data_IF_310798026263
#
_entry.id   IF_310798026263
#
_cell.length_a   1.000
_cell.length_b   1.000
_cell.length_c   1.000
_cell.angle_alpha   90.00
_cell.angle_beta   90.00
_cell.angle_gamma   90.00
#
_symmetry.space_group_name_H-M   'P 1'
#
loop_
_entity.id
_entity.type
_entity.pdbx_description
1 polymer ?
#
# COMPACT_ATOMS: atom_id res chain seq x y z
N UNK A 1 2.36 6.65 -9.10
CA UNK A 1 0.62 5.78 -9.20
C UNK A 1 -0.37 6.55 -9.11
N UNK A 2 -0.02 7.85 -10.18
CA UNK A 2 -0.42 9.30 -10.60
C UNK A 2 -2.02 8.25 -11.19
N UNK A 3 -2.94 9.15 -10.92
CA UNK A 3 -4.55 8.00 -11.12
C UNK A 3 -4.79 6.92 -11.16
N UNK A 4 -4.49 6.66 -10.06
CA UNK A 4 -4.56 4.95 -9.35
C UNK A 4 -4.88 5.16 -7.97
N UNK A 5 -5.98 4.55 -7.89
CA UNK A 5 -6.51 4.19 -6.36
C UNK A 5 -5.69 3.22 -5.60
N UNK A 6 -6.03 3.84 -4.10
CA UNK A 6 -5.34 2.64 -3.30
C UNK A 6 -5.70 1.09 -3.60
N UNK A 7 -6.90 0.73 -3.95
CA UNK A 7 -7.08 -0.53 -4.36
C UNK A 7 -6.45 -1.22 -5.57
N UNK A 8 -6.26 -0.16 -6.81
CA UNK A 8 -5.55 -0.51 -7.89
C UNK A 8 -4.17 -1.16 -7.14
N UNK A 9 -3.80 0.20 -6.57
CA UNK A 9 -2.40 -0.45 -6.36
C UNK A 9 -2.01 -1.51 -5.78
N UNK A 10 -2.50 -1.77 -4.59
CA UNK A 10 -2.82 -2.98 -3.71
C UNK A 10 -3.58 -4.70 -4.97
N UNK A 11 -4.20 -4.50 -5.13
CA UNK A 11 -4.32 -5.35 -6.26
C UNK A 11 -3.43 -5.83 -7.21
N UNK A 12 -2.22 -4.69 -7.60
CA UNK A 12 -1.03 -4.94 -8.49
C UNK A 12 0.15 -5.35 -7.83
N UNK A 13 0.14 -5.42 -6.25
CA UNK A 13 0.95 -5.92 -5.58
C UNK A 13 0.56 -7.19 -4.99
N UNK A 14 -0.87 -7.15 -4.72
CA UNK A 14 -1.01 -8.61 -4.62
C UNK A 14 -1.06 -10.03 -5.88
N UNK A 15 -1.02 -9.52 -6.91
CA UNK A 15 -0.21 -9.97 -8.27
C UNK A 15 1.24 -10.73 -8.11
N UNK A 16 1.90 -10.27 -7.23
CA UNK A 16 3.20 -10.13 -7.10
C UNK A 16 3.49 -10.98 -5.62
N UNK A 17 2.71 -11.54 -4.91
CA UNK A 17 2.94 -12.27 -4.20
C UNK A 17 2.97 -11.30 -2.62
N UNK A 18 2.30 -9.67 -3.08
CA UNK A 18 2.49 -9.06 -1.64
C UNK A 18 1.51 -7.94 -1.23
N UNK A 19 1.35 -8.64 -0.21
CA UNK A 19 -0.24 -8.75 0.82
C UNK A 19 0.25 -7.06 1.22
N UNK A 20 -0.84 -6.34 0.91
CA UNK A 20 -1.05 -5.17 1.87
C UNK A 20 -2.54 -4.77 1.93
N UNK A 21 -2.64 -3.60 2.78
CA UNK A 21 -4.17 -3.50 2.91
C UNK A 21 -4.46 -2.06 2.11
N UNK A 22 -5.67 -1.55 1.38
CA UNK A 22 -6.16 -0.42 1.13
C UNK A 22 -7.37 0.05 1.70
N UNK A 23 -7.52 1.28 2.18
CA UNK A 23 -8.56 2.02 2.26
C UNK A 23 -8.48 3.12 4.00
N UNK A 24 -9.15 3.79 4.54
CA UNK A 24 -8.99 4.72 5.23
C UNK A 24 -8.47 4.29 6.90
N UNK A 25 -8.18 2.71 7.33
CA UNK A 25 -7.57 2.67 8.02
C UNK A 25 -8.93 2.84 9.67
N UNK A 26 -10.11 2.69 9.10
CA UNK A 26 -10.97 3.17 9.94
C UNK A 26 -10.80 4.83 10.60
N UNK A 27 -9.99 5.38 9.74
CA UNK A 27 -9.10 6.88 10.22
C UNK A 27 -10.54 8.31 9.09
N UNK A 28 -11.33 7.79 9.16
CA UNK A 28 -11.83 8.90 8.20
C UNK A 28 -12.03 10.28 8.40
N UNK A 29 -12.15 10.88 9.30
CA UNK A 29 -12.17 12.10 9.53
C UNK A 29 -10.87 12.99 9.40
N UNK A 30 -9.60 11.77 9.84
CA UNK A 30 -7.94 12.09 9.09
C UNK A 30 -7.60 12.38 7.85
N UNK A 31 -8.49 10.84 6.80
CA UNK A 31 -7.82 10.70 6.03
C UNK A 31 -8.68 12.12 5.10
N UNK A 32 -9.89 12.39 5.22
CA UNK A 32 -10.35 13.23 4.94
C UNK A 32 -9.76 14.79 4.91
N UNK A 33 -9.09 15.09 6.02
CA UNK A 33 -8.38 15.84 6.37
C UNK A 33 -6.76 16.57 5.49
N UNK A 34 -6.63 14.82 5.00
CA UNK A 34 -5.33 15.01 4.22
C UNK A 34 -5.75 14.99 3.03
N UNK A 35 -6.79 14.98 2.50
CA UNK A 35 -7.12 14.82 1.21
C UNK A 35 -7.30 13.48 0.53
N UNK A 36 -7.21 12.41 1.37
CA UNK A 36 -7.42 11.06 0.90
C UNK A 36 -8.10 10.31 1.43
N UNK A 37 -9.78 11.02 0.49
CA UNK A 37 -11.01 10.44 1.34
C UNK A 37 -10.92 8.78 0.89
N UNK A 38 -10.44 7.71 -0.02
CA UNK A 38 -10.21 6.85 -0.12
C UNK A 38 -9.26 6.07 0.56
N UNK A 39 -8.38 6.51 1.18
CA UNK A 39 -7.89 6.11 2.21
C UNK A 39 -6.21 6.03 1.37
N UNK A 40 -5.21 5.14 1.46
CA UNK A 40 -4.18 4.84 0.99
C UNK A 40 -3.34 3.49 1.50
N UNK A 41 -2.79 3.00 0.27
CA UNK A 41 -2.02 1.72 0.41
C UNK A 41 -0.98 1.59 2.12
N UNK A 42 -1.43 0.63 2.68
CA UNK A 42 -0.67 0.31 4.31
C UNK A 42 0.24 -0.53 4.18
N UNK A 43 1.21 -0.95 4.27
CA UNK A 43 2.40 -2.09 4.39
C UNK A 43 2.83 -2.53 5.89
N UNK A 44 2.05 -3.24 6.79
CA UNK A 44 2.61 -3.88 8.00
C UNK A 44 3.61 -5.09 7.83
N UNK A 45 4.61 -3.85 8.20
CA UNK A 45 6.02 -4.98 8.68
C UNK A 45 5.89 -5.12 10.17
N UNK A 46 6.10 -6.76 10.58
CA UNK A 46 6.29 -6.93 11.51
C UNK A 46 7.38 -7.89 12.16
N UNK A 47 7.83 -8.37 13.17
CA UNK A 47 8.70 -9.01 13.66
C UNK A 47 9.68 -10.24 12.67
N UNK A 48 8.47 -10.56 12.08
CA UNK A 48 9.23 -12.23 11.17
C UNK A 48 9.56 -11.87 9.79
N UNK A 49 9.31 -10.50 9.52
CA UNK A 49 9.70 -9.77 7.93
C UNK A 49 11.07 -9.62 7.78
N UNK A 50 11.76 -10.10 6.94
CA UNK A 50 13.08 -9.87 6.54
C UNK A 50 13.54 -8.50 5.94
N UNK A 51 14.68 -7.71 5.72
CA UNK A 51 15.29 -6.88 5.00
C UNK A 51 14.81 -7.46 3.55
N UNK A 52 15.19 -8.63 3.22
CA UNK A 52 14.77 -8.95 1.77
C UNK A 52 13.73 -8.77 1.23
N UNK A 53 12.79 -9.01 2.09
CA UNK A 53 11.02 -8.86 1.85
C UNK A 53 10.73 -7.32 1.67
N UNK A 54 11.25 -6.42 2.38
CA UNK A 54 11.35 -5.36 2.50
C UNK A 54 11.91 -4.87 1.14
N UNK A 55 12.71 -5.11 0.25
CA UNK A 55 13.54 -4.83 -0.50
C UNK A 55 12.90 -5.15 -1.86
N UNK A 56 12.69 -6.42 -1.61
CA UNK A 56 11.37 -6.55 -2.68
C UNK A 56 9.81 -5.86 -3.08
N UNK A 57 9.51 -5.58 -1.95
CA UNK A 57 8.03 -4.61 -1.55
C UNK A 57 9.10 -3.29 -2.51
N UNK A 58 10.08 -2.82 -2.39
CA UNK A 58 10.54 -1.37 -2.67
C UNK A 58 10.52 -1.25 -4.15
N UNK A 59 12.05 -2.47 -4.75
CA UNK A 59 11.37 -2.85 -6.13
C UNK A 59 10.37 -3.15 -6.78
N UNK A 60 9.38 -3.44 -6.64
CA UNK A 60 8.10 -3.72 -7.09
C UNK A 60 7.04 -2.54 -6.63
N UNK A 61 7.19 -1.62 -5.69
CA UNK A 61 6.49 -0.60 -5.62
C UNK A 61 7.46 0.79 -6.80
N UNK A 62 8.63 0.37 -7.13
CA UNK A 62 9.66 1.08 -7.91
C UNK A 62 8.46 0.42 -9.64
N UNK A 63 8.66 -0.68 -9.67
CA UNK A 63 8.29 -1.30 -11.17
C UNK A 63 6.69 -0.66 -11.74
N UNK A 64 5.84 -0.62 -10.31
CA UNK A 64 4.44 -0.45 -10.18
C UNK A 64 4.13 1.37 -10.06
N UNK A 65 5.51 1.72 -10.35
CA UNK A 65 4.80 3.49 -9.71
C UNK A 65 4.21 4.13 -10.93
#
# INVERSE_FOLDING_TARGET
FRGRSPSEVAASLAERDIAVWAGNYYAVEIMERLGLPEGAVRVGVVHYNSANEVDRLLAELERIS
#
